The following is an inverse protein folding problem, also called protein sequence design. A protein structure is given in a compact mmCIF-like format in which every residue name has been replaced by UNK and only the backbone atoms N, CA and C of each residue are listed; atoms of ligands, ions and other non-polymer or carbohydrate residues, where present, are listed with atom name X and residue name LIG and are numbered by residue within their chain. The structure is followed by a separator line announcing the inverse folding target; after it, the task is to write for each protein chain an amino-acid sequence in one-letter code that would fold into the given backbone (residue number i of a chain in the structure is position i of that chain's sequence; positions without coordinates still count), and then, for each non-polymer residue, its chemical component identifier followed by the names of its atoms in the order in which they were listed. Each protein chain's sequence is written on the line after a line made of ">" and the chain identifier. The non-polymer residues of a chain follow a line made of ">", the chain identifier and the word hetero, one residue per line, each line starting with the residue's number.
data_IF_166441487973
#
_entry.id   IF_166441487973
#
_cell.length_a   1.000
_cell.length_b   1.000
_cell.length_c   1.000
_cell.angle_alpha   90.00
_cell.angle_beta   90.00
_cell.angle_gamma   90.00
#
_symmetry.space_group_name_H-M   'P 1'
#
loop_
_entity.id
_entity.type
_entity.pdbx_description
1 polymer ?
#
# COMPACT_ATOMS: atom_id res chain seq x y z
N UNK A 1 6.88 9.85 3.36
CA UNK A 1 7.05 8.50 2.96
C UNK A 1 6.81 7.86 1.44
N UNK A 2 7.57 7.02 1.37
CA UNK A 2 8.56 6.60 -0.29
C UNK A 2 7.53 6.02 -1.34
N UNK A 3 6.51 6.74 -1.24
CA UNK A 3 4.72 6.18 -2.59
C UNK A 3 4.73 7.65 -2.70
N UNK A 4 4.78 7.82 -3.86
CA UNK A 4 4.08 8.73 -5.18
C UNK A 4 3.24 8.66 -5.89
N UNK A 5 2.63 9.42 -6.55
CA UNK A 5 1.42 9.52 -7.55
C UNK A 5 2.07 8.16 -8.44
N UNK A 6 1.52 7.95 -8.88
CA UNK A 6 1.63 6.48 -10.49
C UNK A 6 2.26 5.71 -10.17
N UNK A 7 3.11 5.80 -8.30
CA UNK A 7 3.73 4.39 -8.32
C UNK A 7 2.66 2.86 -8.72
N UNK A 8 3.58 1.99 -8.93
CA UNK A 8 2.96 0.72 -9.27
C UNK A 8 3.10 0.14 -8.00
N UNK A 9 2.11 -0.64 -6.84
CA UNK A 9 2.65 -1.39 -6.09
C UNK A 9 2.02 -2.43 -5.65
N UNK A 10 2.75 -3.32 -5.62
CA UNK A 10 2.06 -4.62 -4.90
C UNK A 10 1.19 -4.98 -3.49
N UNK A 11 0.29 -5.22 -3.78
CA UNK A 11 -0.46 -5.77 -1.93
C UNK A 11 -0.04 -7.18 -1.55
N UNK A 12 0.57 -7.16 -0.39
CA UNK A 12 1.60 -8.48 -0.12
C UNK A 12 0.24 -8.93 0.32
N UNK A 13 -0.03 -8.26 1.59
CA UNK A 13 -1.14 -8.77 2.75
C UNK A 13 -1.58 -7.31 3.05
N UNK A 14 -3.06 -7.93 3.35
CA UNK A 14 -4.20 -7.18 4.53
C UNK A 14 -4.70 -7.47 4.96
N UNK A 15 -4.61 -6.90 6.29
CA UNK A 15 -5.20 -7.29 7.84
C UNK A 15 -6.40 -7.24 8.09
N UNK A 16 -7.02 -7.52 8.95
CA UNK A 16 -8.59 -7.61 9.59
C UNK A 16 -8.45 -6.24 10.38
N UNK A 17 -7.30 -5.65 10.62
CA UNK A 17 -7.37 -3.99 11.25
C UNK A 17 -7.55 -3.00 10.24
N UNK A 18 -7.29 -3.54 9.15
CA UNK A 18 -7.37 -2.82 7.81
C UNK A 18 -6.09 -2.51 7.57
N UNK A 19 -4.92 -2.35 8.07
CA UNK A 19 -3.78 -2.55 8.00
C UNK A 19 -3.24 -2.85 6.27
N UNK A 20 -2.64 -2.63 5.85
CA UNK A 20 -2.08 -3.51 4.34
C UNK A 20 -0.23 -3.21 4.41
N UNK A 21 0.25 -4.67 3.53
CA UNK A 21 1.51 -4.56 3.21
C UNK A 21 1.72 -4.40 1.62
N UNK A 22 2.27 -3.28 1.30
CA UNK A 22 2.63 -2.86 0.28
C UNK A 22 4.04 -3.33 -0.35
N UNK A 23 4.30 -3.85 -1.55
CA UNK A 23 5.79 -3.62 -1.96
C UNK A 23 5.91 -2.99 -3.07
N UNK A 24 6.62 -2.11 -3.50
CA UNK A 24 7.47 -1.39 -4.44
C UNK A 24 8.89 -1.96 -4.68
N UNK A 25 9.31 -2.52 -5.56
CA UNK A 25 10.38 -3.25 -5.74
C UNK A 25 11.35 -4.28 -4.56
N UNK A 26 12.15 -4.10 -4.16
CA UNK A 26 12.88 -4.80 -2.60
C UNK A 26 12.43 -3.76 -1.33
N UNK A 27 11.65 -3.00 -1.60
CA UNK A 27 10.95 -2.27 -0.32
C UNK A 27 9.22 -2.64 -0.16
N UNK A 28 9.49 -2.77 1.38
CA UNK A 28 8.42 -3.23 1.41
C UNK A 28 7.42 -2.03 2.60
N UNK A 29 6.37 -1.91 2.72
CA UNK A 29 5.65 -1.00 3.49
C UNK A 29 4.53 -0.85 4.10
N UNK A 30 4.55 -0.96 5.30
CA UNK A 30 3.12 -1.08 5.93
C UNK A 30 2.21 0.45 6.40
N UNK A 31 1.33 0.01 5.29
CA UNK A 31 0.55 0.83 5.79
C UNK A 31 -1.17 0.88 6.83
N UNK A 32 -0.47 1.70 8.37
CA UNK A 32 -1.99 1.79 8.46
C UNK A 32 -3.58 1.95 8.24
N UNK A 33 -4.90 1.03 8.86
CA UNK A 33 -5.61 1.80 7.79
C UNK A 33 -6.44 2.79 7.87
N UNK A 34 -6.08 3.97 8.45
CA UNK A 34 -6.04 5.26 8.80
C UNK A 34 -5.01 6.05 7.35
N UNK A 35 -4.32 5.35 6.95
CA UNK A 35 -3.36 6.07 6.02
C UNK A 35 -3.69 5.07 4.25
N UNK A 36 -3.97 3.58 4.51
CA UNK A 36 -4.43 2.80 3.25
C UNK A 36 -5.77 3.61 2.98
N UNK A 37 -6.74 3.73 3.40
CA UNK A 37 -8.57 4.15 3.45
C UNK A 37 -8.13 5.93 2.36
N UNK A 38 -6.56 6.27 1.88
CA UNK A 38 -6.63 8.02 1.72
C UNK A 38 -5.59 7.59 0.54
N UNK A 39 -5.54 6.68 0.02
CA UNK A 39 -4.63 5.87 -1.34
C UNK A 39 -5.67 5.54 -1.99
N UNK A 40 -5.94 6.02 -3.21
CA UNK A 40 -6.97 5.58 -4.43
C UNK A 40 -5.67 4.61 -5.05
N UNK A 41 -6.00 3.58 -6.29
CA UNK A 41 -5.02 2.97 -6.69
C UNK A 41 -6.22 1.95 -7.70
N UNK A 42 -5.97 1.81 -8.89
CA UNK A 42 -6.78 1.27 -9.79
C UNK A 42 -5.51 0.16 -10.12
N UNK A 43 -6.78 -1.07 -10.38
CA UNK A 43 -6.42 -2.29 -10.36
C UNK A 43 -6.05 -2.74 -11.83
N UNK A 44 -4.82 -3.03 -12.00
CA UNK A 44 -4.51 -3.57 -13.64
C UNK A 44 -4.43 -5.11 -13.38
#
# INVERSE_FOLDING_TARGET
>A
MGIQLEDVVQVVQSRPNGAVLIAKGENRLMLGGGMAQKIFVIKE
#
